data_IF_788922876623
#
_entry.id   IF_788922876623
#
_cell.length_a   1.000
_cell.length_b   1.000
_cell.length_c   1.000
_cell.angle_alpha   90.00
_cell.angle_beta   90.00
_cell.angle_gamma   90.00
#
_symmetry.space_group_name_H-M   'P 1'
#
loop_
_entity.id
_entity.type
_entity.pdbx_description
1 polymer ?
#
# COMPACT_ATOMS: atom_id res chain seq x y z
N UNK A 1 12.44 20.89 6.27
CA UNK A 1 11.77 19.95 5.93
C UNK A 1 12.15 18.11 6.36
N UNK A 2 11.67 18.02 7.55
CA UNK A 2 12.04 16.76 8.58
C UNK A 2 11.51 15.96 7.48
N UNK A 3 12.77 15.42 6.84
CA UNK A 3 12.47 13.63 6.01
C UNK A 3 12.22 12.86 7.28
N UNK A 4 11.05 12.22 7.76
CA UNK A 4 10.92 11.08 8.43
C UNK A 4 11.91 9.85 7.70
N UNK A 5 12.30 9.69 8.25
CA UNK A 5 13.42 8.32 7.55
C UNK A 5 12.54 6.94 7.87
N UNK A 6 11.52 6.85 8.35
CA UNK A 6 10.00 5.59 8.02
C UNK A 6 9.17 6.05 6.70
N UNK A 7 9.20 7.24 6.48
CA UNK A 7 8.70 7.60 5.30
C UNK A 7 9.65 7.61 3.82
N UNK A 8 10.47 7.57 4.05
CA UNK A 8 11.27 7.24 3.56
C UNK A 8 11.58 5.73 2.61
N UNK A 9 11.74 5.33 3.88
CA UNK A 9 11.94 3.70 3.85
C UNK A 9 10.78 2.86 3.04
N UNK A 10 9.46 3.35 3.73
CA UNK A 10 7.90 3.33 2.97
C UNK A 10 8.35 3.36 1.85
N UNK A 11 8.55 4.69 1.33
CA UNK A 11 8.11 5.07 0.02
C UNK A 11 9.29 4.20 -1.21
N UNK A 12 10.40 3.65 -0.39
CA UNK A 12 11.39 2.72 -1.16
C UNK A 12 10.78 1.57 -1.22
N UNK A 13 10.60 0.87 -0.30
CA UNK A 13 9.47 -0.21 -0.51
C UNK A 13 8.53 -0.31 -1.20
N UNK A 14 7.86 0.72 -1.44
CA UNK A 14 6.68 0.93 -2.43
C UNK A 14 6.98 1.01 -3.82
N UNK A 15 7.85 1.67 -4.13
CA UNK A 15 8.79 1.99 -5.42
C UNK A 15 9.20 0.72 -6.06
N UNK A 16 9.75 0.10 -4.85
CA UNK A 16 10.57 -1.43 -5.17
C UNK A 16 9.06 -2.61 -5.74
N UNK A 17 7.96 -2.33 -4.95
CA UNK A 17 7.23 -3.19 -5.49
C UNK A 17 6.28 -2.96 -6.66
N UNK A 18 5.92 -1.53 -6.69
CA UNK A 18 5.79 -0.83 -8.15
C UNK A 18 6.37 -1.50 -9.08
N UNK A 19 7.45 -1.65 -9.03
CA UNK A 19 8.38 -1.47 -9.91
C UNK A 19 8.54 -3.06 -10.48
N UNK A 20 8.12 -3.60 -9.79
CA UNK A 20 7.97 -5.63 -9.52
C UNK A 20 6.70 -5.89 -10.84
N UNK A 21 5.53 -4.93 -10.12
CA UNK A 21 4.69 -5.05 -10.74
C UNK A 21 4.21 -4.34 -11.88
N UNK A 22 5.07 -3.60 -12.54
CA UNK A 22 5.23 -3.14 -14.04
C UNK A 22 5.91 -3.74 -15.00
N UNK A 23 6.70 -4.69 -14.28
CA UNK A 23 7.40 -5.45 -15.17
C UNK A 23 6.93 -7.12 -15.76
N UNK A 24 5.57 -6.66 -15.76
CA UNK A 24 4.31 -7.95 -15.61
C UNK A 24 4.86 -8.49 -16.69
N UNK A 25 5.81 -8.62 -17.71
CA UNK A 25 5.90 -9.76 -18.85
C UNK A 25 7.86 -10.74 -18.97
N UNK A 26 8.49 -9.52 -18.01
CA UNK A 26 10.17 -9.89 -17.88
C UNK A 26 10.68 -9.98 -16.58
N UNK A 27 10.01 -9.68 -15.92
CA UNK A 27 10.63 -10.10 -15.03
C UNK A 27 10.90 -11.56 -14.27
N UNK A 28 12.53 -11.68 -13.84
CA UNK A 28 12.61 -13.18 -14.16
C UNK A 28 12.96 -13.83 -12.41
N UNK A 29 12.55 -14.91 -12.25
CA UNK A 29 11.97 -16.07 -10.95
C UNK A 29 13.64 -14.95 -9.93
N UNK A 30 14.58 -15.49 -10.51
CA UNK A 30 15.76 -14.63 -9.77
C UNK A 30 16.09 -13.63 -8.96
N UNK A 31 15.35 -12.20 -10.55
CA UNK A 31 15.16 -11.55 -10.06
C UNK A 31 14.27 -10.63 -8.64
N UNK A 32 13.11 -11.26 -9.09
CA UNK A 32 11.75 -11.33 -8.61
C UNK A 32 12.31 -12.18 -6.95
N UNK A 33 13.21 -13.53 -6.71
CA UNK A 33 13.67 -13.60 -4.84
C UNK A 33 14.52 -12.71 -4.73
N UNK A 34 15.59 -12.08 -5.50
CA UNK A 34 16.74 -11.19 -4.99
C UNK A 34 15.36 -9.68 -4.72
N UNK A 35 14.68 -9.34 -4.96
CA UNK A 35 13.77 -7.90 -4.32
C UNK A 35 12.77 -8.40 -3.74
N UNK A 36 12.10 -9.76 -3.36
CA UNK A 36 11.47 -10.42 -2.30
C UNK A 36 12.60 -9.98 -0.92
N UNK A 37 13.78 -10.80 -1.04
CA UNK A 37 14.95 -11.17 0.33
C UNK A 37 15.27 -9.78 0.63
N UNK A 38 15.16 -9.06 -0.46
CA UNK A 38 15.30 -7.29 0.05
C UNK A 38 14.44 -7.11 0.47
N UNK A 39 13.02 -7.10 0.30
CA UNK A 39 11.97 -6.35 1.05
C UNK A 39 11.81 -6.99 2.50
N UNK A 40 11.83 -8.48 2.67
CA UNK A 40 11.75 -9.17 3.91
C UNK A 40 13.20 -8.50 4.90
N UNK A 41 14.78 -8.05 4.39
CA UNK A 41 15.27 -7.68 5.26
C UNK A 41 15.05 -6.29 5.64
N UNK A 42 14.17 -5.60 4.78
CA UNK A 42 13.87 -4.03 5.06
C UNK A 42 13.13 -4.39 6.20
N UNK A 43 12.10 -4.87 5.98
CA UNK A 43 10.63 -5.20 6.57
C UNK A 43 10.94 -5.91 8.14
N UNK A 44 11.47 -6.30 8.16
CA UNK A 44 11.90 -7.00 9.33
C UNK A 44 13.05 -6.00 10.29
N UNK A 45 13.95 -5.15 9.52
CA UNK A 45 14.69 -3.96 10.40
C UNK A 45 13.54 -2.89 11.11
N UNK A 46 12.97 -2.58 10.26
CA UNK A 46 11.60 -1.80 10.61
C UNK A 46 10.43 -2.18 11.04
N UNK A 47 10.70 -3.50 11.65
CA UNK A 47 9.16 -4.70 11.98
C UNK A 47 7.99 -4.11 11.63
N UNK A 48 8.30 -4.47 10.12
CA UNK A 48 6.73 -3.74 9.53
C UNK A 48 6.68 -5.70 9.40
N UNK A 49 5.93 -5.82 9.97
CA UNK A 49 5.61 -7.18 10.36
C UNK A 49 4.66 -8.13 8.93
N UNK A 50 3.41 -7.40 8.56
CA UNK A 50 2.64 -7.67 7.97
C UNK A 50 3.25 -7.73 6.38
N UNK A 51 4.26 -7.31 6.08
CA UNK A 51 5.39 -6.86 4.94
C UNK A 51 6.19 -8.25 4.96
N UNK A 52 6.71 -8.17 5.95
CA UNK A 52 7.77 -9.62 6.04
C UNK A 52 6.90 -10.88 5.85
N UNK A 53 5.55 -11.13 6.57
CA UNK A 53 5.07 -12.13 6.08
C UNK A 53 4.75 -12.68 4.80
N UNK A 54 3.89 -11.81 4.10
CA UNK A 54 3.52 -11.65 3.09
C UNK A 54 4.42 -11.57 1.74
N UNK A 55 5.77 -11.29 2.06
CA UNK A 55 7.19 -11.49 1.53
C UNK A 55 7.35 -13.18 1.55
N UNK A 56 7.51 -13.39 2.38
CA UNK A 56 7.70 -15.00 2.94
C UNK A 56 6.70 -15.95 2.58
N UNK A 57 5.40 -15.61 2.82
CA UNK A 57 4.64 -16.12 1.86
C UNK A 57 4.69 -16.43 0.04
N UNK A 58 4.88 -15.51 -0.24
CA UNK A 58 5.68 -15.48 -1.80
C UNK A 58 6.19 -15.99 -2.26
N UNK A 59 7.36 -15.85 -1.19
CA UNK A 59 8.54 -16.38 -2.20
C UNK A 59 8.26 -18.08 -1.48
N UNK A 60 7.15 -18.77 -0.52
CA UNK A 60 7.23 -20.22 -0.70
C UNK A 60 6.14 -20.81 -1.71
N UNK A 61 5.22 -19.39 -1.77
CA UNK A 61 4.43 -19.54 -3.16
C UNK A 61 5.34 -19.70 -4.85
N UNK A 62 6.31 -19.03 -4.78
CA UNK A 62 7.09 -19.11 -6.03
C UNK A 62 7.88 -20.37 -5.78
N UNK A 63 8.64 -20.64 -4.95
CA UNK A 63 9.31 -22.08 -4.95
C UNK A 63 8.52 -23.01 -5.23
N UNK A 64 7.24 -23.27 -4.88
CA UNK A 64 6.06 -24.34 -5.23
C UNK A 64 5.36 -24.57 -6.32
N UNK A 65 4.82 -23.12 -7.01
CA UNK A 65 4.57 -23.00 -8.19
C UNK A 65 4.86 -22.55 -9.32
N UNK A 66 5.79 -21.58 -9.15
CA UNK A 66 6.80 -20.82 -9.90
C UNK A 66 6.31 -19.50 -10.41
N UNK A 67 6.48 -19.21 -11.03
CA UNK A 67 6.30 -17.51 -12.09
C UNK A 67 4.46 -17.54 -12.09
N UNK A 68 3.59 -18.13 -11.14
CA UNK A 68 2.22 -17.92 -11.81
C UNK A 68 1.56 -16.73 -11.81
N UNK A 69 0.10 -16.24 -12.20
CA UNK A 69 -0.55 -15.25 -12.42
C UNK A 69 -0.73 -14.78 -10.59
N UNK A 70 -0.95 -16.06 -9.90
CA UNK A 70 -1.32 -15.35 -7.81
C UNK A 70 0.43 -14.57 -7.96
N UNK A 71 1.49 -14.52 -8.19
CA UNK A 71 2.55 -13.65 -7.83
C UNK A 71 2.17 -11.69 -8.14
N UNK A 72 1.02 -11.27 -8.85
CA UNK A 72 1.18 -10.28 -8.94
C UNK A 72 -0.04 -10.00 -7.45
N UNK A 73 -1.21 -10.92 -7.41
CA UNK A 73 -2.25 -10.34 -6.66
C UNK A 73 -1.00 -10.48 -4.93
N UNK A 74 -0.23 -11.28 -5.07
CA UNK A 74 0.91 -10.87 -3.60
C UNK A 74 1.67 -9.48 -3.96
N UNK A 75 2.54 -9.59 -5.00
CA UNK A 75 2.76 -7.87 -5.02
C UNK A 75 1.53 -6.75 -4.65
N UNK A 76 0.61 -6.88 -4.71
CA UNK A 76 -0.80 -6.02 -5.21
C UNK A 76 -1.25 -6.22 -3.22
N UNK A 77 -1.21 -7.22 -2.30
CA UNK A 77 -1.38 -7.52 -1.32
C UNK A 77 -0.42 -6.59 -0.10
N UNK A 78 1.42 -7.40 -1.10
CA UNK A 78 2.49 -6.73 -0.16
C UNK A 78 2.00 -5.03 0.21
N UNK A 79 1.87 -4.18 -1.47
CA UNK A 79 1.81 -3.00 -1.97
C UNK A 79 0.67 -2.29 -0.91
N UNK A 80 -0.22 -2.85 -0.61
CA UNK A 80 -2.17 -2.11 0.32
C UNK A 80 -0.83 -2.21 2.01
N UNK A 81 -0.34 -3.24 2.31
CA UNK A 81 0.41 -3.49 3.59
C UNK A 81 1.25 -2.78 3.92
N UNK A 82 2.53 -1.90 2.25
CA UNK A 82 2.85 -1.27 3.10
C UNK A 82 2.06 0.26 2.78
N UNK A 83 1.18 0.45 2.02
CA UNK A 83 0.33 1.78 1.95
C UNK A 83 -0.64 1.70 3.91
N UNK A 84 -0.55 0.71 4.35
CA UNK A 84 -1.23 0.76 5.41
C UNK A 84 -0.25 1.49 6.78
N UNK A 85 0.82 0.92 6.47
CA UNK A 85 2.35 1.34 6.61
C UNK A 85 1.98 3.07 7.24
N UNK A 86 1.69 3.73 5.75
CA UNK A 86 1.85 4.94 5.66
C UNK A 86 1.52 5.91 6.58
N UNK A 87 1.41 7.16 7.42
CA UNK A 87 0.55 8.01 7.93
C UNK A 87 -0.39 8.08 7.10
N UNK A 88 -2.01 8.11 7.05
CA UNK A 88 -2.67 8.34 6.31
C UNK A 88 -2.36 9.94 6.47
N UNK A 89 -2.58 10.87 5.51
CA UNK A 89 -2.79 12.22 5.20
C UNK A 89 -4.21 12.17 5.90
N UNK A 90 -4.82 12.70 6.35
CA UNK A 90 -5.92 13.02 6.43
C UNK A 90 -6.40 13.67 5.63
N UNK A 91 -6.97 13.04 4.69
CA UNK A 91 -8.07 14.09 3.89
C UNK A 91 -8.52 13.78 4.14
N UNK A 92 -9.05 14.81 5.22
CA UNK A 92 -10.57 15.48 5.61
C UNK A 92 -11.60 15.54 4.32
N UNK A 93 -12.30 14.75 3.94
CA UNK A 93 -13.19 15.17 3.17
C UNK A 93 -13.87 16.49 3.14
N UNK A 94 -13.60 17.43 2.93
CA UNK A 94 -14.15 18.54 3.05
C UNK A 94 -15.93 18.34 2.36
N UNK A 95 -16.81 18.06 3.65
CA UNK A 95 -17.55 17.95 3.68
C UNK A 95 -18.39 18.81 3.09
N UNK A 96 -18.82 19.65 2.32
CA UNK A 96 -19.53 20.64 1.61
C UNK A 96 -21.10 20.55 1.96
N UNK A 97 -21.20 20.69 3.18
CA UNK A 97 -22.65 20.91 3.51
C UNK A 97 -23.40 22.01 2.81
N UNK A 98 -23.61 21.91 1.31
CA UNK A 98 -24.97 23.02 1.21
C UNK A 98 -26.45 22.79 1.51
N UNK A 99 -26.12 23.72 2.81
CA UNK A 99 -27.36 24.00 3.81
C UNK A 99 -28.36 24.88 2.95
N UNK A 100 -29.65 24.84 2.35
CA UNK A 100 -30.54 25.59 1.70
C UNK A 100 -30.87 26.47 2.77
N UNK A 101 -30.56 27.38 2.82
CA UNK A 101 -31.02 28.31 3.35
C UNK A 101 -32.56 29.29 3.21
N UNK A 102 -33.75 28.51 3.46
CA UNK A 102 -35.09 28.74 3.43
C UNK A 102 -35.55 29.73 4.45
N UNK A 103 -35.18 30.80 4.27
CA UNK A 103 -35.89 32.09 5.20
C UNK A 103 -37.31 32.20 5.74
N UNK A 104 -37.79 31.98 6.71
CA UNK A 104 -38.94 32.81 7.72
C UNK A 104 -40.42 33.07 7.58
N UNK A 105 -41.33 32.41 7.48
CA UNK A 105 -42.55 32.77 8.41
C UNK A 105 -43.13 34.10 8.72
N UNK A 106 -44.55 33.66 8.23
CA UNK A 106 -45.07 33.96 9.65
C UNK A 106 -46.62 33.60 9.66
N UNK A 107 -47.01 33.68 10.50
CA UNK A 107 -48.45 33.39 11.38
C UNK A 107 -49.54 34.17 10.51
N UNK A 108 -50.81 33.35 10.68
CA UNK A 108 -51.89 34.07 10.65
C UNK A 108 -53.39 32.91 10.94
N UNK A 109 -54.08 33.09 12.14
CA UNK A 109 -55.27 31.89 12.57
C UNK A 109 -56.11 32.53 12.05
N UNK A 110 -57.12 32.00 11.87
CA UNK A 110 -58.28 31.97 11.73
C UNK A 110 -59.73 30.86 11.77
#
# INVERSE_FOLDING_TARGET
>A
MRHDPMMAILANLLERVDGLADERGHLSVSRLRDELDQVRHLSRAYHIDSVESLACTLESALSLQGMGPVVLSYLDLIRDAIAAQMPRADIIPLSIATKPMVSARPSISL
#
